data_IF_826259569967
#
_entry.id   IF_826259569967
#
_cell.length_a   1.000
_cell.length_b   1.000
_cell.length_c   1.000
_cell.angle_alpha   90.00
_cell.angle_beta   90.00
_cell.angle_gamma   90.00
#
_symmetry.space_group_name_H-M   'P 1'
#
loop_
_entity.id
_entity.type
_entity.pdbx_description
1 polymer ?
#
# COMPACT_ATOMS: atom_id res chain seq x y z
N UNK A 1 11.30 20.39 -13.28
CA UNK A 1 11.29 19.12 -13.19
C UNK A 1 11.48 17.68 -12.05
N UNK A 2 10.85 17.22 -11.09
CA UNK A 2 11.28 16.23 -10.26
C UNK A 2 11.42 14.27 -11.00
N UNK A 3 12.12 14.12 -9.71
CA UNK A 3 12.59 12.97 -10.00
C UNK A 3 12.34 12.18 -8.83
N UNK A 4 12.21 10.84 -9.08
CA UNK A 4 11.94 9.82 -8.01
C UNK A 4 13.10 10.19 -6.99
N UNK A 5 14.71 10.17 -7.09
CA UNK A 5 15.86 10.41 -6.53
C UNK A 5 15.72 11.82 -5.33
N UNK A 6 14.92 12.85 -5.83
CA UNK A 6 14.38 14.49 -5.38
C UNK A 6 13.45 13.92 -4.42
N UNK A 7 12.49 13.08 -4.49
CA UNK A 7 11.35 12.27 -3.74
C UNK A 7 12.00 11.67 -2.70
N UNK A 8 13.12 10.74 -2.66
CA UNK A 8 13.60 9.68 -2.06
C UNK A 8 14.33 10.34 -1.35
N UNK A 9 15.39 11.42 -1.73
CA UNK A 9 15.74 12.23 -0.76
C UNK A 9 15.05 13.03 0.63
N UNK A 10 14.15 13.44 0.07
CA UNK A 10 13.03 13.62 1.15
C UNK A 10 12.53 12.28 2.21
N UNK A 11 12.25 11.56 1.81
CA UNK A 11 11.94 10.60 2.85
C UNK A 11 13.00 9.77 3.38
N UNK A 12 14.28 9.58 2.86
CA UNK A 12 15.25 9.38 3.80
C UNK A 12 16.12 9.73 4.54
N UNK A 13 16.02 11.49 4.42
CA UNK A 13 16.26 12.19 5.47
C UNK A 13 15.32 12.33 6.76
N UNK A 14 13.70 12.50 6.49
CA UNK A 14 12.73 12.26 7.38
C UNK A 14 13.38 10.35 8.21
N UNK A 15 13.24 9.45 7.34
CA UNK A 15 13.62 8.52 8.07
C UNK A 15 14.84 8.06 8.65
N UNK A 16 16.06 9.63 8.85
CA UNK A 16 17.18 8.95 9.44
C UNK A 16 16.95 10.20 10.61
N UNK A 17 16.46 10.89 10.78
CA UNK A 17 16.05 12.13 11.86
C UNK A 17 14.78 12.28 12.22
N UNK A 18 13.54 11.53 11.84
CA UNK A 18 12.38 11.30 12.63
C UNK A 18 11.40 12.54 12.32
N UNK A 19 11.87 13.06 11.45
CA UNK A 19 11.21 14.50 11.31
C UNK A 19 10.11 14.28 9.80
N UNK A 20 9.13 13.18 9.80
CA UNK A 20 7.95 13.05 9.21
C UNK A 20 7.00 14.03 8.81
N UNK A 21 6.90 14.76 10.08
CA UNK A 21 5.57 15.82 9.88
C UNK A 21 6.20 16.91 9.04
N UNK A 22 7.65 17.26 9.12
CA UNK A 22 8.39 18.02 8.24
C UNK A 22 8.36 17.87 6.19
N UNK A 23 8.29 16.22 6.11
CA UNK A 23 9.04 15.76 5.21
C UNK A 23 7.67 15.52 4.49
N UNK A 24 6.43 15.75 4.77
CA UNK A 24 4.92 15.71 4.71
C UNK A 24 4.45 17.12 4.12
N UNK A 25 4.58 18.12 4.89
CA UNK A 25 4.61 19.33 4.52
C UNK A 25 5.41 19.64 3.44
N UNK A 26 6.62 19.14 3.23
CA UNK A 26 7.41 19.87 2.12
C UNK A 26 6.97 18.74 0.77
N UNK A 27 6.43 17.72 0.82
CA UNK A 27 6.01 17.27 -0.20
C UNK A 27 4.67 17.72 -0.76
N UNK A 28 3.39 18.21 0.37
CA UNK A 28 2.47 18.78 0.32
C UNK A 28 2.67 20.28 -0.84
N UNK A 29 3.79 20.72 -0.26
CA UNK A 29 4.70 22.28 -1.03
C UNK A 29 4.75 21.93 -2.19
N UNK A 30 5.32 20.63 -2.96
CA UNK A 30 5.49 20.05 -4.35
C UNK A 30 4.49 20.26 -4.95
N UNK A 31 3.42 19.54 -4.38
CA UNK A 31 2.05 18.53 -5.05
C UNK A 31 1.27 20.32 -5.22
N UNK A 32 1.51 21.10 -4.29
CA UNK A 32 0.88 22.54 -5.23
C UNK A 32 1.69 23.07 -6.20
N UNK A 33 2.51 22.42 -6.97
CA UNK A 33 4.07 23.14 -7.90
C UNK A 33 3.73 22.26 -9.29
N UNK A 34 2.44 22.38 -10.21
CA UNK A 34 2.63 22.03 -11.18
C UNK A 34 3.77 22.20 -11.86
N UNK A 35 4.41 22.87 -12.33
CA UNK A 35 5.80 23.58 -12.69
C UNK A 35 6.87 22.06 -12.47
N UNK A 36 6.74 21.78 -11.50
CA UNK A 36 7.61 21.20 -10.66
C UNK A 36 7.05 19.41 -11.29
N UNK A 37 6.33 19.16 -11.26
CA UNK A 37 5.75 17.86 -11.93
C UNK A 37 6.67 17.04 -12.82
N UNK A 38 6.59 15.75 -12.85
CA UNK A 38 6.90 14.87 -14.08
C UNK A 38 6.00 13.90 -14.66
N UNK A 39 6.31 12.99 -15.36
CA UNK A 39 5.40 11.82 -15.76
C UNK A 39 5.42 10.95 -14.81
N UNK A 40 6.29 10.55 -13.71
CA UNK A 40 6.17 9.91 -12.94
C UNK A 40 6.08 10.43 -11.28
N UNK A 41 6.39 11.59 -11.24
CA UNK A 41 6.02 12.26 -9.91
C UNK A 41 4.72 13.10 -10.32
N UNK A 42 3.61 12.77 -9.79
CA UNK A 42 2.46 13.30 -10.17
C UNK A 42 2.19 14.27 -8.89
N UNK A 43 1.16 14.83 -9.15
CA UNK A 43 0.36 15.50 -7.38
C UNK A 43 0.15 14.51 -7.27
N UNK A 44 -0.80 13.50 -7.64
CA UNK A 44 -1.53 12.50 -6.78
C UNK A 44 -0.18 11.41 -5.75
N UNK A 45 0.68 11.20 -6.55
CA UNK A 45 2.01 10.33 -5.97
C UNK A 45 2.66 11.19 -4.73
N UNK A 46 2.90 12.41 -4.77
CA UNK A 46 3.46 13.51 -3.84
C UNK A 46 2.40 13.48 -2.28
N UNK A 47 1.28 13.63 -3.45
CA UNK A 47 0.23 13.24 -2.20
C UNK A 47 -0.03 12.16 -1.47
N UNK A 48 -0.01 11.17 -2.06
CA UNK A 48 0.26 9.36 -1.26
C UNK A 48 1.84 9.30 -0.04
N UNK A 49 2.78 10.49 -1.38
CA UNK A 49 4.10 10.47 -0.10
C UNK A 49 4.05 10.84 1.25
N UNK A 50 3.23 12.26 1.04
CA UNK A 50 2.80 13.35 2.02
C UNK A 50 2.00 12.26 3.29
N UNK A 51 1.16 11.56 2.62
CA UNK A 51 0.39 11.22 3.51
C UNK A 51 0.83 9.53 4.31
N UNK A 52 1.96 8.86 3.48
CA UNK A 52 2.83 7.99 4.24
C UNK A 52 3.89 8.25 5.46
N UNK A 53 4.11 9.95 5.03
CA UNK A 53 4.97 10.27 5.93
C UNK A 53 4.09 10.69 7.30
N UNK A 54 3.13 11.51 7.14
CA UNK A 54 2.08 11.16 8.13
C UNK A 54 1.46 10.38 9.16
N UNK A 55 1.57 9.20 7.92
CA UNK A 55 1.16 8.17 8.81
C UNK A 55 2.81 7.38 9.57
N UNK A 56 3.68 7.83 9.27
CA UNK A 56 4.78 7.61 10.08
C UNK A 56 4.95 8.47 11.02
N UNK A 57 4.12 9.20 11.48
CA UNK A 57 4.58 10.32 12.39
C UNK A 57 3.07 10.07 13.07
N UNK A 58 2.53 8.81 13.23
CA UNK A 58 1.17 8.84 13.88
C UNK A 58 0.05 9.44 13.72
N UNK A 59 0.33 10.59 12.51
CA UNK A 59 -0.92 11.30 12.26
C UNK A 59 -2.39 10.97 11.43
N UNK A 60 -2.95 10.03 11.76
CA UNK A 60 -3.49 9.12 11.07
C UNK A 60 -5.08 10.28 10.18
N UNK A 61 -5.40 11.13 10.79
CA UNK A 61 -6.35 12.27 10.31
C UNK A 61 -5.62 13.07 9.17
N UNK A 62 -4.18 13.48 9.01
CA UNK A 62 -3.87 14.20 8.14
C UNK A 62 -3.32 13.27 6.64
N UNK A 63 -2.86 11.85 7.46
CA UNK A 63 -2.50 10.86 6.52
C UNK A 63 -3.98 10.69 5.24
N UNK A 64 -5.21 10.35 5.98
CA UNK A 64 -6.10 10.76 5.39
C UNK A 64 -6.92 11.27 4.41
N UNK A 65 -6.71 12.80 4.98
CA UNK A 65 -6.85 14.12 4.04
C UNK A 65 -5.74 14.35 2.69
N UNK A 66 -4.57 13.46 2.98
CA UNK A 66 -3.49 13.54 1.86
C UNK A 66 -3.89 12.64 0.94
N UNK A 67 -4.50 11.28 1.48
CA UNK A 67 -4.59 9.99 0.49
C UNK A 67 -6.37 10.24 -0.24
N UNK A 68 -7.27 10.52 0.46
CA UNK A 68 -8.26 11.52 0.06
C UNK A 68 -8.25 12.40 -1.55
N UNK A 69 -7.52 13.45 -0.78
CA UNK A 69 -6.57 14.19 -1.93
C UNK A 69 -6.28 13.42 -3.33
N UNK A 70 -5.22 12.93 -3.14
CA UNK A 70 -4.56 11.99 -4.19
C UNK A 70 -5.64 11.25 -5.46
N UNK A 71 -7.06 10.96 -3.92
CA UNK A 71 -7.78 10.11 -4.84
C UNK A 71 -8.96 10.77 -5.63
N UNK A 72 -9.00 11.87 -4.81
CA UNK A 72 -10.01 13.26 -5.73
C UNK A 72 -8.96 13.44 -7.14
N UNK A 73 -8.22 14.01 -6.98
CA UNK A 73 -6.98 14.23 -7.94
C UNK A 73 -6.62 13.25 -9.07
N UNK A 74 -7.28 11.87 -9.31
CA UNK A 74 -7.13 10.95 -10.10
C UNK A 74 -5.70 10.90 -10.84
N UNK A 75 -4.77 12.07 -11.00
CA UNK A 75 -3.70 11.74 -11.57
C UNK A 75 -2.86 10.33 -11.71
N UNK A 76 -1.72 9.74 -12.92
CA UNK A 76 -0.94 8.36 -12.26
C UNK A 76 -0.29 8.23 -10.89
N UNK A 77 -0.62 7.18 -10.00
CA UNK A 77 0.47 6.67 -9.48
C UNK A 77 0.81 5.50 -9.44
N UNK A 78 2.09 4.92 -9.20
CA UNK A 78 2.57 3.65 -8.89
C UNK A 78 1.43 2.63 -8.26
N UNK A 79 1.15 2.89 -7.56
CA UNK A 79 -0.05 2.00 -7.13
C UNK A 79 -1.30 2.64 -6.78
N UNK A 80 -2.46 2.10 -6.90
CA UNK A 80 -3.54 2.80 -6.65
C UNK A 80 -3.49 3.50 -5.09
N UNK A 81 -4.26 4.83 -5.32
CA UNK A 81 -3.98 5.61 -4.21
C UNK A 81 -5.43 5.09 -3.01
N UNK A 82 -6.21 4.96 -3.53
CA UNK A 82 -7.32 3.72 -2.93
C UNK A 82 -6.60 3.08 -1.50
N UNK A 83 -5.63 2.33 -1.93
CA UNK A 83 -5.37 1.20 -1.08
C UNK A 83 -4.44 1.99 -0.16
N UNK A 84 -3.92 2.89 0.02
CA UNK A 84 -3.23 3.73 1.21
C UNK A 84 -4.21 4.40 1.76
N UNK A 85 -5.68 5.11 1.15
CA UNK A 85 -6.89 5.50 1.97
C UNK A 85 -7.43 4.24 2.30
N UNK A 86 -7.44 3.12 2.14
CA UNK A 86 -7.93 2.28 2.88
C UNK A 86 -7.30 1.75 4.34
N UNK A 87 -5.83 1.94 4.26
CA UNK A 87 -4.99 1.62 5.19
C UNK A 87 -4.82 2.67 6.41
N UNK A 88 -5.61 3.77 5.89
CA UNK A 88 -5.40 5.22 6.68
C UNK A 88 -6.79 5.18 7.51
N UNK A 89 -7.73 4.94 6.67
CA UNK A 89 -8.99 4.80 7.41
C UNK A 89 -9.15 4.23 8.86
N UNK A 90 -8.03 3.15 8.29
CA UNK A 90 -8.78 1.67 9.27
C UNK A 90 -7.73 2.27 10.42
N UNK A 91 -6.69 3.04 10.19
CA UNK A 91 -5.89 3.50 11.69
C UNK A 91 -6.49 4.57 12.18
N UNK A 92 -7.47 5.53 11.27
CA UNK A 92 -8.10 7.00 12.22
C UNK A 92 -9.34 6.02 12.73
N UNK A 93 -9.45 5.31 12.75
CA UNK A 93 -10.48 4.15 13.12
C UNK A 93 -12.35 4.57 12.20
N UNK A 94 -12.17 4.91 11.06
CA UNK A 94 -12.94 5.26 10.13
C UNK A 94 -13.42 4.04 9.23
N UNK A 95 -14.11 2.35 10.09
CA UNK A 95 -13.48 1.12 9.49
C UNK A 95 -15.40 1.32 8.51
N UNK A 96 -16.47 1.87 8.52
CA UNK A 96 -17.09 1.62 7.49
C UNK A 96 -16.83 2.40 6.52
N UNK A 97 -16.74 3.71 5.90
CA UNK A 97 -15.70 4.05 5.24
C UNK A 97 -14.96 3.40 4.66
N UNK A 98 -13.68 2.32 5.53
CA UNK A 98 -12.74 1.66 4.57
C UNK A 98 -13.82 0.44 4.39
N UNK A 99 -14.44 0.20 5.27
CA UNK A 99 -15.33 -1.41 4.31
C UNK A 99 -15.96 -0.88 3.21
N UNK A 100 -16.28 0.07 2.86
CA UNK A 100 -16.88 0.31 1.42
C UNK A 100 -16.50 0.66 0.29
N UNK A 101 -15.15 1.43 0.60
CA UNK A 101 -13.91 1.70 -0.32
C UNK A 101 -13.17 0.36 -0.66
N UNK A 102 -13.38 -1.04 0.32
CA UNK A 102 -12.80 -2.01 -0.18
C UNK A 102 -13.64 -3.21 -0.74
N UNK A 103 -14.76 -2.35 -0.95
CA UNK A 103 -15.74 -3.26 -1.73
C UNK A 103 -15.67 -2.72 -3.01
N UNK A 104 -15.07 -1.27 -3.03
CA UNK A 104 -14.93 -0.98 -4.65
C UNK A 104 -14.06 -1.44 -4.88
N UNK A 105 -12.46 -1.22 -4.60
CA UNK A 105 -11.82 -1.99 -4.71
C UNK A 105 -11.59 -3.79 -5.13
N UNK A 106 -12.22 -4.40 -4.40
CA UNK A 106 -12.86 -5.68 -4.89
C UNK A 106 -13.18 -6.01 -6.29
N UNK A 107 -14.48 -4.68 -6.85
CA UNK A 107 -14.90 -4.74 -7.91
C UNK A 107 -14.13 -4.08 -8.55
N UNK A 108 -13.46 -3.53 -8.43
CA UNK A 108 -12.54 -3.11 -9.88
C UNK A 108 -11.62 -4.06 -10.48
N UNK A 109 -11.29 -5.32 -9.93
CA UNK A 109 -10.61 -6.49 -10.18
C UNK A 109 -9.12 -6.09 -10.94
N UNK A 110 -8.58 -5.28 -10.36
CA UNK A 110 -7.23 -5.20 -10.99
C UNK A 110 -6.39 -6.45 -10.91
N UNK A 111 -5.49 -5.99 -12.08
CA UNK A 111 -4.39 -6.92 -12.23
C UNK A 111 -3.12 -6.66 -11.38
N UNK A 112 -3.10 -6.13 -10.82
CA UNK A 112 -2.15 -5.41 -9.96
C UNK A 112 -2.15 -6.09 -8.81
N UNK A 113 -0.76 -7.14 -8.43
CA UNK A 113 -0.72 -7.32 -7.27
C UNK A 113 -0.74 -6.71 -5.73
N UNK A 114 -0.14 -5.54 -6.43
CA UNK A 114 0.49 -4.68 -4.60
C UNK A 114 -0.70 -3.91 -4.64
N UNK A 115 -1.98 -4.10 -5.13
CA UNK A 115 -3.33 -3.46 -4.48
C UNK A 115 -4.02 -4.41 -3.85
N UNK A 116 -3.65 -5.82 -4.07
CA UNK A 116 -4.21 -6.84 -2.59
C UNK A 116 -3.68 -7.04 -1.64
N UNK A 117 -1.89 -6.78 -1.93
CA UNK A 117 -0.93 -6.97 -0.73
C UNK A 117 -1.49 -5.61 0.15
N UNK A 118 -1.61 -4.88 -0.32
CA UNK A 118 -1.63 -3.43 0.34
C UNK A 118 -3.13 -3.44 1.36
N UNK A 119 -3.84 -3.76 0.40
CA UNK A 119 -5.30 -4.05 1.28
C UNK A 119 -5.27 -5.28 2.18
N UNK A 120 -4.68 -6.27 1.71
CA UNK A 120 -4.54 -7.34 2.77
C UNK A 120 -3.73 -7.57 3.72
N UNK A 121 -2.38 -6.57 3.93
CA UNK A 121 -1.22 -6.04 5.19
C UNK A 121 -2.31 -5.29 5.71
N UNK A 122 -3.18 -4.06 5.16
CA UNK A 122 -3.87 -3.30 6.22
C UNK A 122 -4.99 -3.96 6.98
N UNK A 123 -5.67 -4.85 6.63
CA UNK A 123 -6.74 -5.83 7.18
C UNK A 123 -5.92 -6.54 8.56
N UNK A 124 -4.39 -7.45 8.36
CA UNK A 124 -3.88 -7.75 8.83
C UNK A 124 -3.45 -6.85 9.98
N UNK A 125 -2.83 -5.92 10.34
CA UNK A 125 -2.72 -5.09 10.82
C UNK A 125 -4.12 -4.52 11.81
N UNK A 126 -4.66 -4.65 11.16
CA UNK A 126 -6.05 -4.04 11.58
C UNK A 126 -6.75 -5.50 12.64
N UNK A 127 -6.09 -6.63 12.44
CA UNK A 127 -6.77 -7.67 13.37
C UNK A 127 -7.71 -8.58 12.43
N UNK A 128 -8.15 -8.44 11.43
CA UNK A 128 -9.05 -8.84 10.49
C UNK A 128 -8.80 -9.73 9.84
N UNK A 129 -8.06 -10.78 10.53
CA UNK A 129 -7.19 -12.50 10.18
C UNK A 129 -8.10 -12.50 8.72
N UNK A 130 -9.27 -12.96 8.99
CA UNK A 130 -10.07 -13.93 8.07
C UNK A 130 -10.13 -12.77 6.29
N UNK A 131 -10.37 -11.80 6.75
CA UNK A 131 -10.36 -10.91 5.36
C UNK A 131 -9.34 -11.15 4.84
N UNK A 132 -7.85 -10.20 5.82
CA UNK A 132 -7.03 -10.52 5.31
C UNK A 132 -6.54 -12.10 4.68
N UNK A 133 -6.72 -13.33 4.73
CA UNK A 133 -6.24 -14.25 4.02
C UNK A 133 -7.42 -14.34 2.85
N UNK A 134 -8.41 -13.74 2.87
CA UNK A 134 -9.34 -13.63 1.63
C UNK A 134 -8.95 -12.89 0.51
N UNK A 135 -8.20 -11.94 1.20
CA UNK A 135 -7.25 -10.68 0.09
C UNK A 135 -6.49 -11.51 -0.62
N UNK A 136 -5.65 -12.01 0.06
CA UNK A 136 -3.89 -12.00 0.17
C UNK A 136 -4.29 -13.54 -1.11
N UNK A 137 -5.30 -14.54 -0.72
CA UNK A 137 -5.58 -15.93 -1.77
C UNK A 137 -6.52 -15.05 -3.10
N UNK A 138 -7.02 -14.25 -3.21
CA UNK A 138 -8.19 -13.57 -3.86
C UNK A 138 -7.04 -12.96 -4.70
N UNK A 139 -5.99 -12.01 -4.34
CA UNK A 139 -5.03 -11.34 -5.00
C UNK A 139 -4.21 -12.12 -6.05
N UNK A 140 -3.42 -13.53 -5.93
CA UNK A 140 -2.56 -14.76 -6.32
C UNK A 140 -3.54 -14.93 -7.73
N UNK A 141 -5.11 -15.21 -6.71
CA UNK A 141 -5.66 -16.08 -8.66
C UNK A 141 -5.91 -15.11 -9.06
N UNK A 142 -6.28 -13.81 -8.86
CA UNK A 142 -6.76 -12.67 -10.06
C UNK A 142 -5.25 -12.38 -10.55
N UNK A 143 -4.09 -12.26 -10.50
CA UNK A 143 -3.54 -12.16 -10.55
C UNK A 143 -1.94 -13.24 -11.35
N UNK A 144 -2.22 -14.41 -10.86
CA UNK A 144 -1.37 -15.36 -11.63
C UNK A 144 -1.48 -15.64 -13.30
N UNK A 145 -2.00 -14.79 -13.87
CA UNK A 145 -1.75 -14.75 -15.05
C UNK A 145 -1.72 -13.22 -15.83
N UNK A 146 -0.67 -12.58 -14.94
CA UNK A 146 -0.44 -11.14 -15.13
C UNK A 146 0.86 -11.00 -15.35
N UNK A 147 1.02 -10.39 -16.53
CA UNK A 147 2.25 -9.76 -17.08
C UNK A 147 2.76 -9.42 -15.85
N UNK A 148 3.26 -9.56 -14.52
CA UNK A 148 4.17 -9.08 -13.64
C UNK A 148 4.83 -9.93 -13.08
N UNK A 149 6.33 -9.42 -12.24
CA UNK A 149 7.42 -10.31 -11.99
C UNK A 149 6.75 -11.14 -11.12
N UNK A 150 7.10 -12.81 -10.95
CA UNK A 150 6.53 -13.55 -10.36
C UNK A 150 7.10 -13.24 -8.69
N UNK A 151 7.62 -13.21 -8.51
CA UNK A 151 8.06 -12.69 -7.00
C UNK A 151 7.17 -11.97 -6.13
N UNK A 152 6.28 -11.28 -7.44
CA UNK A 152 5.12 -10.39 -6.73
C UNK A 152 4.19 -11.19 -6.35
N UNK A 153 3.83 -11.81 -6.80
CA UNK A 153 2.70 -13.22 -6.99
C UNK A 153 3.30 -14.02 -5.64
N UNK A 154 4.60 -13.87 -5.30
CA UNK A 154 5.13 -15.13 -3.81
C UNK A 154 5.14 -14.67 -3.11
N UNK A 155 5.21 -12.77 -3.22
CA UNK A 155 5.12 -11.92 -1.89
C UNK A 155 3.56 -12.16 -0.75
N UNK A 156 2.54 -11.89 -2.73
CA UNK A 156 0.90 -12.50 -1.74
C UNK A 156 0.93 -13.84 -0.86
N UNK A 157 1.23 -14.76 -1.30
CA UNK A 157 1.72 -15.86 -0.55
C UNK A 157 2.63 -16.57 0.70
N UNK A 158 3.44 -15.63 0.62
CA UNK A 158 4.28 -15.31 1.70
C UNK A 158 3.39 -14.59 3.17
N UNK A 159 2.67 -13.17 2.28
CA UNK A 159 1.43 -12.42 3.63
C UNK A 159 0.57 -13.76 3.90
N UNK A 160 -0.05 -14.67 2.96
CA UNK A 160 -1.44 -15.29 2.68
C UNK A 160 -0.86 -16.60 3.75
N UNK A 161 0.40 -17.24 3.83
CA UNK A 161 0.80 -18.25 4.93
C UNK A 161 0.97 -17.61 6.57
N UNK A 162 1.59 -16.23 6.41
CA UNK A 162 1.91 -15.40 8.03
C UNK A 162 0.33 -15.62 8.53
N UNK A 163 -0.96 -14.97 7.50
CA UNK A 163 -2.09 -14.82 8.40
C UNK A 163 -2.84 -16.45 8.47
N UNK A 164 -2.73 -17.19 7.60
CA UNK A 164 -2.92 -18.93 8.14
C UNK A 164 -2.68 -19.47 9.35
N UNK A 165 -1.67 -19.20 9.65
CA UNK A 165 -0.44 -19.52 10.82
C UNK A 165 -1.31 -18.31 11.82
N UNK A 166 -1.37 -17.64 12.06
CA UNK A 166 -2.07 -16.78 12.81
C UNK A 166 -3.63 -17.54 13.15
N UNK A 167 -4.43 -17.88 12.03
CA UNK A 167 -5.46 -18.83 11.74
C UNK A 167 -5.33 -20.00 12.61
N UNK A 168 -4.35 -20.18 12.70
CA UNK A 168 -4.30 -21.78 13.05
C UNK A 168 -4.53 -23.12 11.96
N UNK A 169 -4.71 -22.54 10.89
CA UNK A 169 -4.40 -23.27 9.42
C UNK A 169 -3.63 -24.35 9.40
N UNK A 170 -4.18 -25.85 8.96
CA UNK A 170 -2.71 -26.71 8.30
C UNK A 170 -2.30 -25.86 7.24
N UNK A 171 -1.30 -26.11 6.66
CA UNK A 171 -0.05 -25.72 5.94
C UNK A 171 -1.36 -26.41 4.51
N UNK A 172 -0.98 -26.13 3.43
CA UNK A 172 -1.01 -26.21 1.86
C UNK A 172 -0.06 -25.82 0.52
N UNK A 173 -0.54 -26.72 -0.34
CA UNK A 173 0.36 -26.40 -1.10
C UNK A 173 0.74 -25.40 -1.73
N UNK A 174 0.02 -24.24 -1.58
CA UNK A 174 0.28 -22.49 -1.57
C UNK A 174 1.37 -22.28 -0.55
N UNK A 175 0.93 -22.71 0.58
CA UNK A 175 2.09 -22.57 1.65
C UNK A 175 3.68 -22.71 1.27
N UNK A 176 3.99 -24.19 0.59
CA UNK A 176 4.88 -24.79 0.66
C UNK A 176 5.60 -23.42 -0.77
N UNK A 177 5.04 -22.93 -1.31
CA UNK A 177 5.26 -21.80 -2.31
C UNK A 177 6.06 -21.08 -1.71
N UNK A 178 5.37 -20.72 -0.89
CA UNK A 178 5.89 -19.21 -0.03
C UNK A 178 6.71 -19.50 0.59
N UNK A 179 7.38 -20.96 1.12
CA UNK A 179 8.50 -21.40 1.94
C UNK A 179 9.56 -21.15 0.92
N UNK A 180 9.74 -21.88 -0.11
CA UNK A 180 10.29 -22.08 -1.09
C UNK A 180 11.21 -20.63 -1.51
N UNK A 181 10.11 -19.71 -1.97
CA UNK A 181 11.00 -18.41 -2.32
C UNK A 181 11.44 -18.06 -0.86
N UNK A 182 10.68 -17.97 0.56
CA UNK A 182 11.84 -17.60 1.51
C UNK A 182 13.12 -17.95 1.94
N UNK A 183 12.93 -18.86 1.37
CA UNK A 183 14.39 -20.02 1.66
C UNK A 183 15.23 -19.29 0.48
N UNK A 184 14.69 -19.64 -0.58
CA UNK A 184 15.72 -18.53 -2.04
C UNK A 184 15.55 -16.94 -1.24
N UNK A 185 15.30 -16.38 -1.02
CA UNK A 185 15.74 -14.70 -0.87
C UNK A 185 16.31 -14.85 0.94
N UNK A 186 16.00 -15.20 1.25
CA UNK A 186 16.88 -15.44 3.25
C UNK A 186 18.41 -15.78 3.39
N UNK A 187 18.42 -16.93 1.67
CA UNK A 187 19.85 -17.63 2.22
C UNK A 187 20.61 -16.74 1.39
#
# INVERSE_FOLDING_TARGET
>A
MLSDDDVDEIVFRAAGNGDHRGAAATLETLAERPDTHSETITRASLLVDAGSQYGLAQDWSEAVRCYRAAVADGSTCPVDPRVWLHDGLLRDGQAEEAGSLRTELKAARSADPGVYEAVAESLEAAGLLDDAHTWFTMGYHRCERAPVPDFLLDLLLVGRRRVRVALGHPSDALDEVAEDYMETVGG
#
